data_IF_480727036754
#
_entry.id   IF_480727036754
#
_cell.length_a   1.000
_cell.length_b   1.000
_cell.length_c   1.000
_cell.angle_alpha   90.00
_cell.angle_beta   90.00
_cell.angle_gamma   90.00
#
_symmetry.space_group_name_H-M   'P 1'
#
loop_
_entity.id
_entity.type
_entity.pdbx_description
1 polymer ?
#
# COMPACT_ATOMS: atom_id res chain seq x y z
N UNK A 1 -5.39 -49.41 26.84
CA UNK A 1 -5.41 -47.85 27.03
C UNK A 1 -3.93 -47.30 26.57
N UNK A 2 -2.80 -47.99 26.13
CA UNK A 2 -1.64 -47.34 25.68
C UNK A 2 -1.71 -47.01 23.93
N UNK A 3 -2.71 -48.14 23.38
CA UNK A 3 -2.38 -48.33 22.01
C UNK A 3 -3.39 -47.16 21.70
N UNK A 4 -4.57 -46.33 22.54
CA UNK A 4 -5.26 -45.30 22.37
C UNK A 4 -4.91 -43.99 22.53
N UNK A 5 -3.90 -44.30 23.28
CA UNK A 5 -2.63 -42.55 23.67
C UNK A 5 -1.72 -42.83 22.46
N UNK A 6 -1.30 -43.69 21.74
CA UNK A 6 -0.36 -43.72 20.56
C UNK A 6 -1.17 -43.04 19.67
N UNK A 7 -2.30 -43.15 18.85
CA UNK A 7 -3.09 -43.24 17.69
C UNK A 7 -3.16 -41.42 18.30
N UNK A 8 -3.74 -41.11 18.88
CA UNK A 8 -3.94 -40.04 19.69
C UNK A 8 -3.41 -38.76 19.41
N UNK A 9 -2.06 -39.32 19.92
CA UNK A 9 -0.77 -38.04 19.88
C UNK A 9 -0.63 -38.14 17.90
N UNK A 10 -0.45 -39.27 17.51
CA UNK A 10 -0.13 -39.34 15.82
C UNK A 10 -1.15 -38.07 15.67
N UNK A 11 -2.43 -38.56 15.58
CA UNK A 11 -3.40 -37.51 15.13
C UNK A 11 -3.19 -36.04 15.50
N UNK A 12 -2.81 -35.57 16.40
CA UNK A 12 -2.39 -34.11 16.63
C UNK A 12 -1.05 -33.70 16.47
N UNK A 13 -0.65 -34.78 16.43
CA UNK A 13 1.16 -33.97 15.44
C UNK A 13 1.00 -33.87 14.09
N UNK A 14 0.09 -34.97 13.39
CA UNK A 14 -0.35 -34.84 11.98
C UNK A 14 -0.19 -33.52 11.58
N UNK A 15 -1.04 -32.60 11.91
CA UNK A 15 -1.30 -31.24 10.96
C UNK A 15 0.34 -30.23 11.26
N UNK A 16 0.81 -30.50 12.17
CA UNK A 16 1.97 -29.69 12.61
C UNK A 16 3.55 -30.53 11.43
N UNK A 17 3.19 -31.51 10.97
CA UNK A 17 3.90 -32.34 9.97
C UNK A 17 3.56 -31.62 8.76
N UNK A 18 2.25 -31.82 8.17
CA UNK A 18 1.38 -30.70 7.21
C UNK A 18 2.12 -29.43 7.08
N UNK A 19 2.25 -28.89 7.89
CA UNK A 19 1.82 -27.18 7.82
C UNK A 19 3.29 -26.79 8.32
N UNK A 20 4.24 -27.84 8.76
CA UNK A 20 5.85 -27.59 9.32
C UNK A 20 6.31 -28.04 7.47
N UNK A 21 5.93 -28.59 7.02
CA UNK A 21 6.94 -29.15 5.70
C UNK A 21 7.05 -28.07 4.40
N UNK A 22 8.54 -28.52 4.23
CA UNK A 22 9.01 -27.12 2.81
C UNK A 22 7.70 -26.92 1.87
N UNK A 23 7.03 -28.15 0.93
CA UNK A 23 5.96 -28.18 0.31
C UNK A 23 4.69 -27.29 0.50
N UNK A 24 4.44 -27.28 1.83
CA UNK A 24 3.54 -26.34 1.73
C UNK A 24 3.47 -24.71 2.33
N UNK A 25 4.64 -24.50 2.31
CA UNK A 25 5.59 -22.96 2.51
C UNK A 25 5.69 -22.95 0.57
N UNK A 26 5.96 -23.58 -0.08
CA UNK A 26 6.50 -23.65 -1.10
C UNK A 26 5.11 -23.09 -2.07
N UNK A 27 4.25 -24.46 -1.75
CA UNK A 27 3.04 -24.19 -2.60
C UNK A 27 1.90 -22.89 -1.91
N UNK A 28 2.22 -22.65 -0.58
CA UNK A 28 1.62 -20.92 -0.31
C UNK A 28 2.23 -19.95 -0.90
N UNK A 29 3.66 -20.04 -1.18
CA UNK A 29 4.46 -18.70 -1.73
C UNK A 29 3.97 -18.82 -3.23
N UNK A 30 3.53 -19.85 -3.99
CA UNK A 30 3.38 -19.82 -5.16
C UNK A 30 2.06 -19.24 -5.42
N UNK A 31 1.25 -19.75 -4.37
CA UNK A 31 0.05 -19.03 -4.67
C UNK A 31 -0.43 -17.92 -4.16
N UNK A 32 0.04 -17.01 -3.30
CA UNK A 32 0.79 -15.80 -3.03
C UNK A 32 1.09 -15.21 -4.24
N UNK A 33 2.18 -15.55 -5.16
CA UNK A 33 2.66 -15.02 -6.06
C UNK A 33 1.97 -14.84 -7.36
N UNK A 34 1.40 -16.13 -7.12
CA UNK A 34 -0.18 -15.89 -8.23
C UNK A 34 -1.18 -15.19 -8.20
N UNK A 35 -1.54 -14.73 -7.02
CA UNK A 35 -2.79 -14.12 -6.71
C UNK A 35 -2.45 -12.39 -6.64
N UNK A 36 -1.13 -12.21 -6.58
CA UNK A 36 -0.41 -10.82 -6.96
C UNK A 36 -0.47 -10.87 -8.39
N UNK A 37 0.04 -11.67 -9.15
CA UNK A 37 -0.19 -11.32 -10.17
C UNK A 37 -1.00 -11.46 -11.24
N UNK A 38 -2.39 -11.92 -11.03
CA UNK A 38 -3.75 -12.26 -11.08
C UNK A 38 -4.15 -10.78 -10.68
N UNK A 39 -3.93 -10.27 -9.58
CA UNK A 39 -4.69 -8.68 -9.30
C UNK A 39 -3.74 -7.59 -9.87
N UNK A 40 -3.01 -7.96 -10.39
CA UNK A 40 -2.12 -6.69 -11.11
C UNK A 40 -2.55 -6.68 -12.75
N UNK A 41 -2.83 -7.94 -13.24
CA UNK A 41 -3.54 -8.38 -14.31
C UNK A 41 -5.27 -7.84 -14.38
N UNK A 42 -5.54 -7.02 -13.23
CA UNK A 42 -7.14 -6.31 -12.88
C UNK A 42 -7.78 -7.55 -13.25
N UNK A 43 -7.63 -9.09 -13.46
CA UNK A 43 -8.43 -10.58 -13.14
C UNK A 43 -8.86 -10.44 -11.90
N UNK A 44 -9.39 -10.11 -11.58
CA UNK A 44 -10.55 -9.87 -9.88
C UNK A 44 -11.21 -11.30 -9.72
N UNK A 45 -11.74 -12.01 -10.29
CA UNK A 45 -12.89 -12.94 -10.80
C UNK A 45 -11.25 -14.40 -10.79
N UNK A 46 -10.62 -14.19 -11.21
CA UNK A 46 -9.62 -15.62 -11.37
C UNK A 46 -8.96 -15.29 -9.24
N UNK A 47 -8.66 -14.18 -9.28
CA UNK A 47 -8.11 -14.23 -7.91
C UNK A 47 -8.76 -14.30 -6.99
N UNK A 48 -10.29 -14.41 -6.95
CA UNK A 48 -10.75 -14.64 -5.80
C UNK A 48 -11.04 -16.37 -5.90
N UNK A 49 -11.15 -16.38 -7.27
CA UNK A 49 -11.61 -18.34 -7.67
C UNK A 49 -10.29 -19.27 -6.96
N UNK A 50 -9.38 -18.71 -7.14
CA UNK A 50 -7.64 -19.12 -6.56
C UNK A 50 -7.65 -19.06 -5.10
N UNK A 51 -7.80 -17.99 -4.52
CA UNK A 51 -8.29 -18.10 -3.26
C UNK A 51 -9.39 -18.38 -2.16
N UNK A 52 -10.50 -18.66 -2.92
CA UNK A 52 -11.28 -20.12 -2.37
C UNK A 52 -10.88 -21.18 -2.80
N UNK A 53 -10.24 -21.74 -3.71
CA UNK A 53 -9.73 -22.94 -4.20
C UNK A 53 -8.59 -22.78 -2.87
N UNK A 54 -7.61 -22.00 -2.58
CA UNK A 54 -6.61 -21.94 -1.57
C UNK A 54 -7.13 -22.36 -0.21
N UNK A 55 -8.59 -21.71 -0.08
CA UNK A 55 -8.81 -21.95 1.25
C UNK A 55 -9.53 -23.36 1.37
N UNK A 56 -10.01 -23.46 0.74
CA UNK A 56 -11.05 -24.95 0.55
C UNK A 56 -9.95 -25.99 0.54
N UNK A 57 -8.48 -26.05 0.17
CA UNK A 57 -7.43 -27.03 -0.20
C UNK A 57 -6.89 -27.04 1.46
N UNK A 58 -6.74 -25.85 1.99
CA UNK A 58 -6.20 -25.51 3.39
C UNK A 58 -6.99 -25.82 4.37
N UNK A 59 -8.27 -25.73 4.47
CA UNK A 59 -9.30 -26.49 5.47
C UNK A 59 -9.65 -27.69 4.96
N UNK A 60 -9.42 -28.79 3.90
CA UNK A 60 -9.85 -30.04 4.12
C UNK A 60 -8.59 -30.38 4.57
N UNK A 61 -7.44 -30.07 5.32
CA UNK A 61 -6.48 -30.43 6.67
C UNK A 61 -7.06 -30.17 7.77
N UNK A 62 -8.34 -29.55 8.04
CA UNK A 62 -8.75 -29.18 9.66
C UNK A 62 -10.68 -29.32 9.48
N UNK A 63 -11.51 -29.51 8.17
CA UNK A 63 -12.10 -28.61 7.46
C UNK A 63 -13.54 -28.93 8.62
N UNK A 64 -13.76 -29.78 9.34
CA UNK A 64 -14.91 -29.80 10.11
C UNK A 64 -15.76 -28.51 11.02
N UNK A 65 -13.99 -28.17 12.02
CA UNK A 65 -14.46 -27.03 12.84
C UNK A 65 -14.70 -25.66 12.22
N UNK A 66 -14.39 -25.37 11.08
CA UNK A 66 -14.85 -23.83 10.15
C UNK A 66 -16.49 -24.42 10.04
N UNK A 67 -16.59 -25.15 9.42
CA UNK A 67 -18.14 -25.34 9.11
C UNK A 67 -19.57 -25.59 10.43
N UNK A 68 -18.42 -25.73 11.29
CA UNK A 68 -19.19 -26.46 12.73
C UNK A 68 -20.03 -25.05 13.39
N UNK A 69 -19.20 -23.77 13.14
CA UNK A 69 -19.84 -22.38 14.01
C UNK A 69 -19.45 -21.12 12.74
N UNK A 70 -20.30 -20.92 12.00
CA UNK A 70 -20.93 -19.94 10.93
C UNK A 70 -20.40 -18.49 12.10
N UNK A 71 -21.07 -18.64 13.09
CA UNK A 71 -20.99 -17.36 14.02
C UNK A 71 -19.29 -16.63 14.78
N UNK A 72 -18.96 -17.65 14.27
CA UNK A 72 -17.42 -17.37 15.01
C UNK A 72 -16.65 -16.55 13.65
N UNK A 73 -17.12 -17.40 12.59
CA UNK A 73 -16.36 -16.82 11.37
C UNK A 73 -17.23 -14.93 11.15
N UNK A 74 -18.05 -15.11 11.29
CA UNK A 74 -19.14 -13.47 11.09
C UNK A 74 -18.39 -12.99 12.81
N UNK A 75 -18.25 -12.58 13.65
CA UNK A 75 -17.40 -11.99 14.87
C UNK A 75 -15.89 -11.53 14.27
N UNK A 76 -15.19 -12.70 13.50
CA UNK A 76 -13.73 -12.41 13.78
C UNK A 76 -13.76 -11.08 11.73
N UNK A 77 -14.80 -11.49 10.92
CA UNK A 77 -14.86 -10.82 9.60
C UNK A 77 -15.25 -9.33 10.36
N UNK A 78 -16.14 -8.78 11.50
CA UNK A 78 -16.33 -7.80 11.90
C UNK A 78 -15.28 -7.07 12.69
N UNK A 79 -14.72 -8.13 13.16
CA UNK A 79 -13.50 -7.22 14.31
C UNK A 79 -12.71 -6.44 13.00
N UNK A 80 -11.87 -8.07 12.05
CA UNK A 80 -11.16 -7.44 11.18
C UNK A 80 -11.58 -6.23 9.95
N UNK A 81 -12.87 -6.17 9.83
CA UNK A 81 -13.30 -4.99 9.21
C UNK A 81 -13.34 -3.28 9.83
N UNK A 82 -13.75 -3.25 11.38
CA UNK A 82 -13.59 -2.47 11.98
C UNK A 82 -11.90 -1.94 11.83
N UNK A 83 -10.72 -2.90 12.62
CA UNK A 83 -9.67 -2.93 13.06
C UNK A 83 -9.32 -2.00 10.83
N UNK A 84 -9.75 -2.66 9.99
CA UNK A 84 -9.25 -2.28 8.86
C UNK A 84 -9.77 -0.66 8.48
N UNK A 85 -11.13 -0.38 9.06
CA UNK A 85 -11.80 0.73 8.70
C UNK A 85 -10.57 1.80 9.58
N UNK A 86 -10.55 1.59 10.76
CA UNK A 86 -9.63 2.22 11.59
C UNK A 86 -8.17 2.40 11.08
N UNK A 87 -7.69 1.90 10.69
CA UNK A 87 -5.95 1.76 9.70
C UNK A 87 -6.45 2.81 8.62
N UNK A 88 -7.41 2.47 8.08
CA UNK A 88 -7.78 3.21 6.70
C UNK A 88 -7.80 5.23 7.13
N UNK A 89 -9.01 5.15 8.31
CA UNK A 89 -8.77 6.30 8.57
C UNK A 89 -7.18 6.83 8.82
N UNK A 90 -6.54 6.47 9.54
CA UNK A 90 -4.80 6.70 10.01
C UNK A 90 -4.30 6.84 8.99
N UNK A 91 -4.54 6.04 7.08
CA UNK A 91 -3.70 5.91 5.88
C UNK A 91 -3.82 7.66 5.63
N UNK A 92 -5.52 7.39 5.63
CA UNK A 92 -6.00 8.94 4.89
C UNK A 92 -5.29 10.26 5.39
N UNK A 93 -5.61 10.18 6.89
CA UNK A 93 -4.86 11.49 7.54
C UNK A 93 -3.56 11.58 6.97
N UNK A 94 -2.48 11.01 7.35
CA UNK A 94 -1.15 10.40 6.80
C UNK A 94 -0.88 11.34 5.04
N UNK A 95 -1.69 10.40 4.20
CA UNK A 95 -1.95 11.06 3.35
C UNK A 95 -2.17 12.33 3.06
N UNK A 96 -3.13 13.16 3.44
CA UNK A 96 -3.82 14.70 3.31
C UNK A 96 -2.56 15.53 4.27
N UNK A 97 -1.96 14.82 4.85
CA UNK A 97 -0.69 15.87 5.75
C UNK A 97 0.36 15.81 4.51
N UNK A 98 0.45 14.49 3.90
CA UNK A 98 1.91 14.40 2.68
C UNK A 98 1.10 15.50 1.74
N UNK A 99 0.11 15.30 0.95
CA UNK A 99 -0.46 15.85 -0.21
C UNK A 99 -0.26 17.19 0.21
N UNK A 100 -0.58 17.58 1.21
CA UNK A 100 -0.43 19.30 2.02
C UNK A 100 0.52 19.84 1.79
N UNK A 101 1.55 19.07 2.30
CA UNK A 101 3.18 19.91 2.38
C UNK A 101 3.46 19.72 1.04
N UNK A 102 3.28 18.83 0.13
CA UNK A 102 3.51 18.58 -1.46
C UNK A 102 3.04 19.77 -1.85
N UNK A 103 2.17 20.36 -2.48
CA UNK A 103 0.84 21.34 -2.53
C UNK A 103 1.76 22.71 -2.18
N UNK A 104 2.12 22.78 -1.04
CA UNK A 104 3.31 24.12 -0.34
C UNK A 104 4.15 24.37 -0.53
N UNK A 105 5.01 23.04 -1.16
CA UNK A 105 6.24 22.93 -1.93
C UNK A 105 6.37 23.33 -3.22
N UNK A 106 4.78 22.60 -4.45
CA UNK A 106 4.43 23.20 -5.49
C UNK A 106 4.06 24.55 -5.24
N UNK A 107 3.37 25.59 -4.48
CA UNK A 107 3.01 26.77 -4.74
C UNK A 107 4.49 27.40 -4.34
N UNK A 108 4.81 27.19 -3.70
CA UNK A 108 6.20 27.95 -3.24
C UNK A 108 6.99 27.62 -4.69
N UNK A 109 7.13 26.61 -5.50
CA UNK A 109 8.09 26.77 -6.37
C UNK A 109 7.37 27.54 -7.84
N UNK A 110 6.12 27.50 -7.83
CA UNK A 110 5.10 28.68 -8.51
C UNK A 110 4.88 29.94 -8.40
N UNK A 111 4.83 30.45 -7.84
CA UNK A 111 5.38 31.51 -7.06
C UNK A 111 7.15 32.17 -7.39
N UNK A 112 7.89 31.63 -7.10
CA UNK A 112 8.92 31.86 -7.16
C UNK A 112 9.39 31.27 -9.03
N UNK A 113 8.55 31.30 -9.70
CA UNK A 113 8.70 31.09 -11.19
C UNK A 113 8.00 32.30 -11.65
N UNK A 114 7.00 32.10 -11.40
CA UNK A 114 5.69 33.72 -12.27
C UNK A 114 5.83 34.71 -12.17
N UNK A 115 6.50 35.38 -10.74
CA UNK A 115 6.49 36.21 -9.80
C UNK A 115 4.74 36.83 -9.75
N UNK A 116 4.52 35.98 -9.30
CA UNK A 116 2.80 35.68 -9.02
C UNK A 116 2.54 36.31 -7.69
N UNK A 117 2.13 37.57 -7.37
CA UNK A 117 1.79 38.06 -5.64
C UNK A 117 0.61 37.16 -5.31
N UNK A 118 0.70 36.96 -3.80
CA UNK A 118 -0.51 36.32 -2.75
C UNK A 118 -1.49 37.52 -2.42
N UNK A 119 -2.59 37.39 -2.28
CA UNK A 119 -4.11 37.73 -1.91
C UNK A 119 -2.98 38.13 -0.60
N UNK A 120 -3.93 39.13 0.69
CA UNK A 120 -3.92 39.19 1.67
C UNK A 120 -4.01 38.03 2.75
N UNK A 121 -5.29 36.94 1.86
CA UNK A 121 -5.26 35.76 2.57
C UNK A 121 -4.23 34.59 2.63
N UNK A 122 -3.28 34.82 1.83
CA UNK A 122 -2.10 34.02 1.05
C UNK A 122 -2.86 33.12 0.30
N UNK A 123 -3.82 33.23 -0.59
CA UNK A 123 -4.24 32.32 -1.71
C UNK A 123 -3.77 32.88 -2.82
N UNK A 124 -3.96 32.16 -3.65
CA UNK A 124 -3.80 32.60 -5.22
C UNK A 124 -4.78 33.49 -5.51
N UNK A 125 -4.44 34.42 -6.56
CA UNK A 125 -5.74 34.85 -6.90
C UNK A 125 -6.89 34.06 -8.28
N UNK A 126 -8.03 34.37 -8.29
CA UNK A 126 -9.04 33.76 -9.29
C UNK A 126 -8.66 33.87 -10.82
N UNK A 127 -7.88 35.19 -10.92
CA UNK A 127 -7.42 35.25 -12.37
C UNK A 127 -5.76 34.26 -12.59
N UNK A 128 -4.89 33.88 -11.63
CA UNK A 128 -3.82 32.94 -11.64
C UNK A 128 -4.48 31.89 -11.67
N UNK A 129 -5.21 31.44 -10.80
CA UNK A 129 -5.25 29.95 -10.43
C UNK A 129 -5.51 28.68 -11.88
N UNK A 130 -6.13 29.40 -13.18
CA UNK A 130 -5.87 28.80 -14.14
C UNK A 130 -4.61 28.14 -15.04
N UNK A 131 -3.55 28.98 -14.28
CA UNK A 131 -2.16 28.65 -14.70
C UNK A 131 -1.66 28.10 -13.56
N UNK A 132 -1.76 28.51 -12.63
CA UNK A 132 -1.62 27.09 -11.42
C UNK A 132 -1.47 25.41 -11.46
N UNK A 133 -3.09 25.90 -11.87
CA UNK A 133 -3.40 24.78 -12.58
C UNK A 133 -3.13 23.21 -13.34
N UNK A 134 -2.86 24.67 -14.35
CA UNK A 134 -2.01 23.68 -15.29
C UNK A 134 -0.60 23.04 -15.04
N UNK A 135 0.43 24.20 -14.02
CA UNK A 135 1.50 23.95 -13.43
C UNK A 135 1.00 22.58 -12.56
N UNK A 136 -0.06 22.47 -11.52
CA UNK A 136 0.03 21.54 -11.12
C UNK A 136 -0.04 20.10 -11.61
N UNK A 137 -1.37 20.16 -12.70
CA UNK A 137 -1.53 19.44 -13.86
C UNK A 137 0.17 18.68 -14.53
N UNK A 138 0.96 19.73 -14.93
CA UNK A 138 2.38 19.57 -15.42
C UNK A 138 3.44 18.77 -14.11
N UNK A 139 2.90 19.36 -13.25
CA UNK A 139 3.98 19.07 -12.02
C UNK A 139 3.43 17.40 -11.53
N UNK A 140 2.72 16.58 -12.26
CA UNK A 140 1.82 15.58 -11.81
C UNK A 140 1.40 15.37 -9.84
N UNK A 141 0.95 16.42 -9.69
CA UNK A 141 0.59 16.81 -8.38
C UNK A 141 -0.54 15.37 -7.06
N UNK A 142 -0.77 14.86 -8.24
CA UNK A 142 -1.93 13.71 -7.97
C UNK A 142 -1.29 12.09 -8.26
N UNK A 143 -0.68 12.73 -9.58
CA UNK A 143 0.09 11.28 -9.47
C UNK A 143 0.90 10.27 -9.02
N UNK A 144 1.32 10.47 -7.54
CA UNK A 144 1.46 9.72 -6.38
C UNK A 144 1.15 8.59 -6.30
N UNK A 145 -0.22 7.89 -7.34
CA UNK A 145 -0.89 6.66 -6.99
C UNK A 145 -1.17 6.10 -8.42
N UNK A 146 -1.33 5.33 -8.68
CA UNK A 146 -1.90 4.35 -10.03
C UNK A 146 -3.21 4.81 -10.80
N UNK A 147 -4.15 5.79 -10.67
CA UNK A 147 -5.34 6.34 -10.75
C UNK A 147 -4.86 7.79 -11.61
N UNK A 148 -5.34 7.82 -13.27
CA UNK A 148 -5.18 8.72 -13.86
C UNK A 148 -5.73 10.52 -13.00
N UNK A 149 -4.45 11.25 -12.60
CA UNK A 149 -4.59 12.49 -12.51
C UNK A 149 -5.68 13.27 -12.98
N UNK A 150 -6.61 13.52 -12.21
CA UNK A 150 -8.07 14.35 -12.27
C UNK A 150 -7.16 15.64 -12.59
N UNK A 151 -7.27 16.15 -14.01
CA UNK A 151 -7.49 17.33 -14.58
C UNK A 151 -7.76 18.53 -13.43
N UNK A 152 -7.06 19.05 -12.85
CA UNK A 152 -7.30 20.31 -11.71
C UNK A 152 -7.95 21.53 -12.85
N UNK A 153 -9.27 21.60 -12.55
CA UNK A 153 -9.96 22.49 -13.45
C UNK A 153 -10.33 24.10 -12.20
N UNK A 154 -10.66 23.13 -11.26
CA UNK A 154 -11.29 24.54 -10.17
C UNK A 154 -10.39 24.12 -8.93
N UNK A 155 -10.20 25.34 -8.15
CA UNK A 155 -9.89 25.20 -6.44
C UNK A 155 -10.26 23.94 -5.78
N UNK A 156 -11.54 23.24 -5.98
CA UNK A 156 -12.24 22.45 -5.22
C UNK A 156 -11.60 21.13 -5.64
N UNK A 157 -10.89 20.85 -6.64
CA UNK A 157 -10.71 19.90 -7.60
C UNK A 157 -9.38 19.64 -7.02
N UNK A 158 -8.81 20.77 -6.26
CA UNK A 158 -6.71 20.60 -5.76
C UNK A 158 -7.00 19.90 -4.19
N UNK A 159 -8.36 19.74 -3.81
CA UNK A 159 -8.29 19.21 -2.54
C UNK A 159 -8.64 18.04 -2.67
N UNK A 160 -7.87 16.82 -1.98
CA UNK A 160 -8.62 15.13 -2.25
C UNK A 160 -9.71 14.85 -1.69
N UNK A 161 -10.95 14.03 -2.76
CA UNK A 161 -11.88 14.35 -2.16
C UNK A 161 -11.92 12.33 -1.84
N UNK A 162 -13.14 11.98 -0.70
CA UNK A 162 -13.21 10.80 -0.55
C UNK A 162 -13.47 10.31 -1.98
N UNK A 163 -14.33 10.46 -2.80
CA UNK A 163 -15.35 10.34 -4.18
C UNK A 163 -14.04 10.04 -4.93
N UNK A 164 -13.13 10.29 -5.24
CA UNK A 164 -12.37 10.38 -6.35
C UNK A 164 -11.18 9.28 -5.87
N UNK A 165 -11.02 8.56 -4.47
CA UNK A 165 -9.89 7.95 -3.50
C UNK A 165 -10.85 7.03 -3.30
N UNK A 166 -12.01 6.53 -3.67
CA UNK A 166 -12.73 5.58 -2.74
C UNK A 166 -11.74 4.16 -2.86
N UNK A 167 -11.66 3.97 -4.47
CA UNK A 167 -10.88 2.56 -4.26
C UNK A 167 -10.03 2.78 -3.85
N UNK A 168 -8.66 3.55 -3.16
CA UNK A 168 -8.11 3.30 -2.31
C UNK A 168 -8.11 3.49 -0.70
N UNK A 169 -8.87 3.70 -0.58
CA UNK A 169 -10.04 3.96 0.97
C UNK A 169 -10.26 2.08 0.93
N UNK A 170 -11.01 1.81 0.15
CA UNK A 170 -11.74 0.16 0.07
C UNK A 170 -10.36 -0.75 0.36
N UNK A 171 -9.48 -0.44 -0.34
CA UNK A 171 -7.87 -1.13 -0.44
C UNK A 171 -7.53 -1.26 0.54
N UNK A 172 -6.99 -0.08 1.69
CA UNK A 172 -6.94 -0.20 2.75
C UNK A 172 -7.46 -0.83 3.53
N UNK A 173 -8.86 -0.57 3.81
CA UNK A 173 -9.62 -1.30 4.53
C UNK A 173 -9.67 -3.01 4.31
N UNK A 174 -9.44 -3.45 3.20
CA UNK A 174 -9.07 -5.43 2.95
C UNK A 174 -8.33 -5.27 3.01
N UNK A 175 -6.72 -4.47 2.67
CA UNK A 175 -5.71 -4.88 2.58
C UNK A 175 -5.15 -4.25 4.09
N UNK A 176 -5.17 -4.00 4.92
CA UNK A 176 -4.95 -2.82 5.99
C UNK A 176 -3.59 -3.78 6.81
N UNK A 177 -3.64 -5.14 6.83
CA UNK A 177 -2.59 -5.70 7.70
C UNK A 177 -1.50 -5.74 6.71
N UNK A 178 -1.32 -6.19 5.52
CA UNK A 178 -0.33 -5.72 4.78
C UNK A 178 0.31 -4.14 4.03
N UNK A 179 -0.83 -3.34 4.52
CA UNK A 179 -0.45 -2.42 4.38
C UNK A 179 0.33 -1.53 5.56
N UNK A 180 -0.33 -2.26 6.54
CA UNK A 180 0.49 -1.80 8.10
C UNK A 180 1.67 -2.35 8.28
N UNK A 181 1.95 -3.46 7.95
CA UNK A 181 3.26 -4.47 7.90
C UNK A 181 4.22 -3.60 6.54
N UNK A 182 3.72 -3.08 5.87
CA UNK A 182 4.36 -2.43 4.98
C UNK A 182 5.05 -1.46 5.57
N UNK A 183 4.28 -0.20 6.12
CA UNK A 183 4.69 0.86 6.66
C UNK A 183 5.46 0.52 7.89
N UNK A 184 4.90 -0.34 8.58
CA UNK A 184 6.17 -0.61 10.18
C UNK A 184 7.67 -0.75 9.44
N UNK A 185 8.14 -1.35 7.68
CA UNK A 185 8.90 -1.98 7.52
C UNK A 185 9.74 -0.95 6.54
N UNK A 186 9.26 -0.11 5.86
CA UNK A 186 9.29 0.75 5.08
C UNK A 186 10.12 2.32 5.96
N UNK A 187 9.44 2.45 7.13
CA UNK A 187 10.63 3.13 7.74
C UNK A 187 11.64 3.47 8.03
N UNK A 188 12.07 1.89 8.64
CA UNK A 188 13.61 1.00 8.93
C UNK A 188 14.37 1.18 7.83
N UNK A 189 13.76 0.90 6.62
CA UNK A 189 14.36 0.76 5.28
C UNK A 189 14.86 1.99 5.09
N UNK A 190 14.11 2.52 4.67
CA UNK A 190 14.48 4.27 4.36
C UNK A 190 15.37 5.14 5.34
N UNK A 191 15.32 4.58 6.38
CA UNK A 191 16.24 5.26 7.09
C UNK A 191 17.73 4.62 6.57
N UNK A 192 17.37 2.93 6.59
CA UNK A 192 18.65 2.36 6.37
C UNK A 192 19.73 2.68 5.16
N UNK A 193 18.16 3.01 4.09
CA UNK A 193 18.87 3.21 2.71
C UNK A 193 19.50 4.50 2.57
N UNK A 194 18.78 5.06 3.97
CA UNK A 194 19.56 6.69 3.38
C UNK A 194 20.55 6.46 4.34
N UNK A 195 20.90 6.08 5.28
CA UNK A 195 22.19 5.80 6.17
C UNK A 195 22.84 5.26 4.81
N UNK A 196 23.06 4.34 4.13
CA UNK A 196 23.93 3.68 2.88
C UNK A 196 24.23 4.90 2.32
N UNK A 197 23.32 5.54 1.52
CA UNK A 197 23.37 6.56 0.43
C UNK A 197 24.21 7.76 1.20
N UNK A 198 24.23 7.93 2.52
CA UNK A 198 25.46 9.18 2.64
C UNK A 198 26.86 8.07 3.05
N UNK A 199 26.78 7.47 3.70
CA UNK A 199 27.90 6.41 3.87
C UNK A 199 28.45 6.47 2.37
N UNK A 200 28.18 5.85 1.22
CA UNK A 200 28.96 5.83 0.22
C UNK A 200 28.81 7.13 -0.73
N UNK A 201 28.42 8.57 -0.30
CA UNK A 201 28.81 9.41 -0.96
C UNK A 201 29.67 9.85 -1.69
N UNK A 202 30.12 9.96 -1.31
CA UNK A 202 31.72 10.10 -1.41
C UNK A 202 32.49 9.06 -2.59
N UNK A 203 32.00 7.97 -2.69
CA UNK A 203 32.15 7.04 -3.52
C UNK A 203 31.37 7.41 -4.58
N UNK A 204 30.40 7.36 -5.07
CA UNK A 204 29.98 7.82 -5.95
C UNK A 204 29.72 9.41 -6.53
N UNK A 205 30.10 10.31 -5.73
CA UNK A 205 30.85 11.90 -5.88
C UNK A 205 32.22 11.67 -6.87
N UNK A 206 32.65 10.43 -6.06
CA UNK A 206 34.48 10.49 -6.96
C UNK A 206 33.83 9.81 -8.37
N UNK A 207 32.94 8.56 -8.25
CA UNK A 207 32.74 8.03 -9.97
C UNK A 207 32.02 9.41 -10.96
N UNK A 208 31.15 10.14 -10.23
CA UNK A 208 30.88 10.85 -10.63
C UNK A 208 31.60 12.19 -11.41
N UNK A 209 32.55 12.46 -11.13
CA UNK A 209 33.84 13.51 -11.15
C UNK A 209 34.82 12.37 -12.04
N UNK A 210 35.06 11.52 -11.87
CA UNK A 210 35.63 10.97 -13.24
C UNK A 210 34.96 10.31 -14.68
N UNK A 211 34.14 10.46 -14.37
CA UNK A 211 32.83 10.45 -15.34
C UNK A 211 33.23 11.84 -16.59
N UNK A 212 32.80 12.85 -15.84
CA UNK A 212 33.04 13.99 -16.23
C UNK A 212 33.56 14.71 -16.34
N UNK A 213 34.68 14.27 -16.32
CA UNK A 213 36.43 15.18 -15.92
C UNK A 213 36.92 15.22 -17.35
N UNK A 214 36.49 14.97 -18.56
CA UNK A 214 36.69 14.91 -20.00
C UNK A 214 36.26 15.39 -20.71
N UNK A 215 34.64 16.14 -19.82
CA UNK A 215 33.75 17.31 -20.67
C UNK A 215 33.95 18.30 -20.25
N UNK A 216 34.61 18.49 -19.14
CA UNK A 216 34.96 19.94 -18.74
C UNK A 216 36.26 20.16 -18.00
#
# INVERSE_FOLDING_TARGET
MEFLSGVFAALLLWPIFIVGTLWFWTFSAVMFGWMIYLTEDDSHFFATVSLIAFVWLMSSANSLSVLINPLIWLKWIVVYLAIGSTWSFLKWFSYLHKTKDHLKELKERFLNRYDVQLTVDGKISEKDFPQFAEYLNDAHYMGMGRFNATKIRKRADVIPTVKGRFGDLTRWIIWWPMSAFWTILNDPLRRLAQALVRAFRGIYTKIALSVFSEEV
#
